data_IF_975332526413
#
_entry.id   IF_975332526413
#
_cell.length_a   1.000
_cell.length_b   1.000
_cell.length_c   1.000
_cell.angle_alpha   90.00
_cell.angle_beta   90.00
_cell.angle_gamma   90.00
#
_symmetry.space_group_name_H-M   'P 1'
#
loop_
_entity.id
_entity.type
_entity.pdbx_description
1 polymer ?
#
# COMPACT_ATOMS: atom_id res chain seq x y z
N UNK A 1 -10.92 -0.89 15.04
CA UNK A 1 -10.11 -0.88 16.35
C UNK A 1 -8.76 -1.30 16.23
N UNK A 2 -7.37 -0.61 16.50
CA UNK A 2 -6.32 -1.08 16.45
C UNK A 2 -5.55 -0.31 17.52
N UNK A 3 -4.10 -1.14 17.58
CA UNK A 3 -3.26 -0.56 19.20
C UNK A 3 -2.28 0.64 18.04
N UNK A 4 -2.73 1.69 18.61
CA UNK A 4 -1.89 3.20 18.52
C UNK A 4 -0.94 3.36 19.48
N UNK A 5 0.03 2.26 20.31
CA UNK A 5 1.05 2.94 21.10
C UNK A 5 1.86 3.28 20.27
N UNK A 6 2.43 4.32 20.69
CA UNK A 6 3.68 5.13 20.27
C UNK A 6 3.14 5.57 19.24
N UNK A 7 2.05 5.92 18.39
CA UNK A 7 1.40 6.69 17.84
C UNK A 7 0.89 8.08 18.50
N UNK A 8 1.02 9.20 17.92
CA UNK A 8 0.34 10.60 18.34
C UNK A 8 -0.98 10.46 17.05
N UNK A 9 -1.92 10.31 17.80
CA UNK A 9 -3.58 10.96 16.85
C UNK A 9 -4.05 12.02 16.14
N UNK A 10 -3.71 12.42 15.75
CA UNK A 10 -4.02 13.64 14.70
C UNK A 10 -5.41 13.73 14.60
N UNK A 11 -6.05 13.05 13.95
CA UNK A 11 -7.13 13.20 14.00
C UNK A 11 -8.36 11.97 14.50
N UNK A 12 -9.63 11.58 14.38
CA UNK A 12 -10.29 10.29 14.37
C UNK A 12 -9.74 9.18 13.62
N UNK A 13 -9.07 9.03 12.34
CA UNK A 13 -8.97 8.47 11.56
C UNK A 13 -7.23 8.49 11.16
N UNK A 14 -6.68 9.49 11.84
CA UNK A 14 -5.49 10.07 11.43
C UNK A 14 -4.64 9.54 12.17
N UNK A 15 -3.23 9.11 12.33
CA UNK A 15 -2.00 8.83 13.58
C UNK A 15 -0.35 9.09 12.34
N UNK A 16 -0.14 9.66 13.52
CA UNK A 16 1.12 9.59 13.29
C UNK A 16 2.26 9.10 13.54
N UNK A 17 3.40 8.27 13.62
CA UNK A 17 4.35 7.90 14.22
C UNK A 17 5.44 9.03 14.67
N UNK A 18 5.45 9.69 15.57
CA UNK A 18 7.13 10.62 15.80
C UNK A 18 8.39 10.68 15.46
N UNK A 19 8.43 9.48 15.70
CA UNK A 19 10.17 9.39 15.29
C UNK A 19 10.85 9.33 13.68
N UNK A 20 9.61 8.65 12.85
CA UNK A 20 9.98 8.63 11.72
C UNK A 20 9.03 9.28 10.58
N UNK A 21 7.61 9.93 11.30
CA UNK A 21 7.30 10.39 10.33
C UNK A 21 6.09 9.38 9.76
N UNK A 22 6.08 7.96 9.77
CA UNK A 22 5.51 7.27 8.91
C UNK A 22 3.86 7.66 9.53
N UNK A 23 2.66 7.48 8.66
CA UNK A 23 1.43 7.79 8.99
C UNK A 23 0.71 6.30 8.73
N UNK A 24 -0.47 6.41 9.73
CA UNK A 24 -1.02 5.15 9.39
C UNK A 24 -3.00 5.97 9.67
N UNK A 25 -3.82 5.60 8.08
CA UNK A 25 -4.72 5.91 8.25
C UNK A 25 -6.14 4.87 8.35
N UNK A 26 -6.99 5.50 8.70
CA UNK A 26 -8.57 4.64 8.81
C UNK A 26 -9.07 4.85 7.66
N UNK A 27 -9.43 4.24 6.96
CA UNK A 27 -10.83 4.94 6.09
C UNK A 27 -11.83 3.71 6.38
N UNK A 28 -13.12 3.84 5.87
CA UNK A 28 -14.97 3.72 5.30
C UNK A 28 -14.74 4.39 4.29
N UNK A 29 -15.46 3.18 3.17
CA UNK A 29 -16.21 3.67 1.80
C UNK A 29 -17.22 3.12 1.50
N UNK A 30 -18.22 4.00 1.63
CA UNK A 30 -19.84 3.32 1.37
C UNK A 30 -19.65 2.92 0.06
N UNK A 31 -20.65 2.00 -0.62
CA UNK A 31 -20.80 1.97 -1.69
C UNK A 31 -20.00 0.49 -2.13
N UNK A 32 -20.85 -0.19 -3.41
CA UNK A 32 -19.19 -0.94 -4.16
C UNK A 32 -18.23 -1.42 -3.81
N UNK A 33 -17.20 -1.69 -3.29
CA UNK A 33 -15.76 -1.08 -3.87
C UNK A 33 -14.88 -1.33 -4.93
N UNK A 34 -13.87 -0.10 -5.30
CA UNK A 34 -13.80 -0.04 -6.30
C UNK A 34 -12.73 -1.26 -6.22
N UNK A 35 -12.81 -2.43 -6.48
CA UNK A 35 -11.46 -3.79 -6.30
C UNK A 35 -11.95 -3.88 -8.27
N UNK A 36 -11.24 -4.38 -8.84
CA UNK A 36 -10.90 -4.48 -10.35
C UNK A 36 -11.22 -6.05 -10.73
N UNK A 37 -10.82 -7.10 -9.52
CA UNK A 37 -11.45 -8.35 -9.83
C UNK A 37 -11.90 -8.76 -8.45
N UNK A 38 -12.41 -10.29 -8.97
CA UNK A 38 -13.05 -10.78 -7.18
C UNK A 38 -11.46 -11.43 -6.70
N UNK A 39 -11.65 -11.13 -5.25
CA UNK A 39 -10.32 -11.74 -4.58
C UNK A 39 -9.61 -12.80 -4.93
N UNK A 40 -10.74 -13.91 -5.41
CA UNK A 40 -10.11 -15.26 -5.39
C UNK A 40 -9.76 -15.45 -7.06
N UNK A 41 -10.22 -14.23 -8.04
CA UNK A 41 -9.22 -14.30 -9.21
C UNK A 41 -8.34 -13.19 -9.13
N UNK A 42 -6.58 -13.63 -8.19
CA UNK A 42 -5.79 -13.17 -7.74
C UNK A 42 -4.88 -12.52 -8.85
N UNK A 43 -4.49 -13.39 -10.23
CA UNK A 43 -3.73 -12.87 -11.78
C UNK A 43 -4.54 -12.10 -11.62
N UNK A 44 -6.01 -11.54 -12.19
CA UNK A 44 -6.73 -10.75 -12.96
C UNK A 44 -6.30 -9.52 -12.11
N UNK A 45 -6.38 -9.83 -10.62
CA UNK A 45 -6.57 -8.72 -9.66
C UNK A 45 -5.27 -7.80 -9.55
N UNK A 46 -4.44 -8.71 -9.58
CA UNK A 46 -2.87 -8.59 -10.23
C UNK A 46 -2.33 -7.45 -10.71
N UNK A 47 -2.79 -7.82 -12.60
CA UNK A 47 -2.73 -7.52 -13.45
C UNK A 47 -3.22 -5.88 -13.44
N UNK A 48 -4.46 -6.18 -13.12
CA UNK A 48 -5.55 -4.44 -13.35
C UNK A 48 -5.08 -3.94 -12.26
N UNK A 49 -4.54 -3.97 -10.91
CA UNK A 49 -3.64 -3.02 -10.12
C UNK A 49 -2.68 -2.57 -10.44
N UNK A 50 -2.02 -3.20 -11.38
CA UNK A 50 -0.56 -2.92 -11.43
C UNK A 50 -0.46 -2.04 -13.14
N UNK A 51 -1.67 -2.40 -13.55
CA UNK A 51 -1.89 -1.34 -15.00
C UNK A 51 -2.43 0.31 -14.26
N UNK A 52 -3.54 0.14 -13.25
CA UNK A 52 -4.06 1.14 -12.79
C UNK A 52 -2.79 2.15 -11.67
N UNK A 53 -1.96 1.37 -10.99
CA UNK A 53 -1.05 1.86 -10.03
C UNK A 53 -0.14 2.73 -11.18
N UNK A 54 0.55 2.16 -12.38
CA UNK A 54 1.32 3.08 -13.44
C UNK A 54 1.15 4.34 -14.00
N UNK A 55 -0.10 4.89 -13.57
CA UNK A 55 -0.16 5.91 -13.86
C UNK A 55 0.51 7.15 -12.88
N UNK A 56 0.36 6.90 -11.52
CA UNK A 56 0.99 7.83 -10.63
C UNK A 56 2.21 7.29 -9.20
N UNK A 57 2.01 5.71 -10.06
CA UNK A 57 3.67 5.17 -8.99
C UNK A 57 3.91 3.42 -9.70
N UNK A 58 3.70 2.94 -9.20
CA UNK A 58 3.97 1.58 -9.23
C UNK A 58 3.41 0.30 -7.98
N UNK A 59 2.83 -0.46 -8.34
CA UNK A 59 2.48 -1.93 -7.67
C UNK A 59 4.16 -2.53 -7.42
N UNK A 60 3.89 -2.62 -6.32
CA UNK A 60 5.45 -3.50 -5.85
C UNK A 60 4.57 -5.30 -5.39
N UNK A 61 3.77 -5.02 -4.75
CA UNK A 61 3.17 -6.45 -4.26
C UNK A 61 1.63 -6.55 -4.06
N UNK A 62 0.66 -7.48 -4.31
CA UNK A 62 -0.61 -7.91 -4.04
C UNK A 62 -0.68 -9.23 -3.92
N UNK A 63 -1.49 -9.38 -2.81
CA UNK A 63 -1.94 -10.79 -2.06
C UNK A 63 -2.91 -10.38 -1.36
N UNK A 64 -3.87 -11.48 -1.55
CA UNK A 64 -5.09 -12.12 -0.77
C UNK A 64 -5.20 -12.68 0.84
N UNK A 65 -5.11 -11.93 2.02
CA UNK A 65 -4.43 -12.57 3.22
C UNK A 65 -6.20 -12.90 3.94
N UNK A 66 -5.64 -13.37 4.72
CA UNK A 66 -7.11 -13.38 5.92
C UNK A 66 -7.02 -12.03 7.43
N UNK A 67 -7.68 -10.83 7.31
CA UNK A 67 -7.14 -10.50 8.08
C UNK A 67 -8.59 -9.87 9.25
N UNK A 68 -8.19 -10.21 10.55
CA UNK A 68 -9.35 -10.06 11.59
C UNK A 68 -10.48 -11.03 11.04
N UNK A 69 -10.21 -12.36 10.41
CA UNK A 69 -11.20 -13.36 9.84
C UNK A 69 -11.68 -13.10 8.60
N UNK A 70 -11.26 -12.24 7.85
CA UNK A 70 -12.38 -11.58 6.54
C UNK A 70 -11.37 -11.84 5.30
N UNK A 71 -12.07 -12.25 4.27
CA UNK A 71 -11.14 -11.70 3.45
C UNK A 71 -10.51 -10.07 3.18
N UNK A 72 -9.13 -10.01 2.74
CA UNK A 72 -8.87 -8.52 2.37
C UNK A 72 -7.88 -8.81 1.02
N UNK A 73 -7.55 -7.71 0.50
CA UNK A 73 -6.61 -7.43 -0.28
C UNK A 73 -5.12 -6.43 0.05
N UNK A 74 -4.38 -7.07 0.67
CA UNK A 74 -2.97 -6.25 0.72
C UNK A 74 -2.01 -6.30 -0.57
N UNK A 75 -2.12 -4.98 -0.38
CA UNK A 75 -1.21 -4.16 -1.59
C UNK A 75 -0.24 -3.24 -0.24
N UNK A 76 0.99 -3.00 -1.62
CA UNK A 76 2.25 -2.51 -1.41
C UNK A 76 2.31 -1.67 -2.94
N UNK A 77 2.58 -0.79 -2.33
CA UNK A 77 2.55 0.62 -3.97
C UNK A 77 4.01 1.56 -3.68
N UNK A 78 4.48 1.76 -4.14
CA UNK A 78 5.23 2.95 -4.26
C UNK A 78 4.87 4.30 -5.50
N UNK A 79 4.72 5.69 -4.61
CA UNK A 79 4.09 6.47 -5.44
C UNK A 79 5.32 8.15 -5.52
N UNK A 80 5.29 8.31 -6.30
CA UNK A 80 6.13 9.87 -5.95
C UNK A 80 5.38 10.80 -4.60
N UNK A 81 6.47 11.39 -4.11
CA UNK A 81 6.29 12.08 -2.56
C UNK A 81 5.29 13.44 -2.90
N UNK A 82 4.33 13.62 -3.08
CA UNK A 82 3.30 14.91 -3.18
C UNK A 82 4.09 16.37 -3.37
N UNK A 83 4.65 16.43 -1.91
CA UNK A 83 5.75 17.61 -1.56
C UNK A 83 6.86 17.75 -1.75
N UNK A 84 7.95 16.54 -2.17
CA UNK A 84 8.88 16.91 -2.20
C UNK A 84 9.68 16.34 -3.46
N UNK A 85 10.58 16.69 -4.00
CA UNK A 85 10.62 16.38 -5.42
C UNK A 85 11.79 15.07 -5.47
N UNK A 86 11.65 14.39 -6.31
CA UNK A 86 12.45 13.42 -6.18
C UNK A 86 11.86 12.41 -4.62
N UNK A 87 11.39 12.57 -4.12
CA UNK A 87 10.86 11.63 -2.68
C UNK A 87 10.15 10.69 -3.76
N UNK A 88 10.13 9.13 -2.52
CA UNK A 88 9.61 8.16 -2.97
C UNK A 88 8.56 8.44 -1.41
N UNK A 89 6.91 7.70 -1.70
CA UNK A 89 6.05 6.83 -0.44
C UNK A 89 6.02 5.60 -0.62
N UNK A 90 6.20 4.95 0.14
CA UNK A 90 5.83 3.76 -0.08
C UNK A 90 4.62 3.41 0.84
N UNK A 91 3.89 2.81 0.66
CA UNK A 91 2.28 2.24 1.38
C UNK A 91 2.01 0.91 1.32
N UNK A 92 1.39 0.35 2.61
CA UNK A 92 1.09 -0.37 2.78
C UNK A 92 -0.54 -0.62 3.00
N UNK A 93 -1.22 -1.35 2.17
CA UNK A 93 -3.01 -0.93 2.29
C UNK A 93 -3.69 -2.58 2.69
N UNK A 94 -4.67 -2.07 3.67
CA UNK A 94 -5.16 -3.40 3.64
C UNK A 94 -6.42 -3.10 3.75
N UNK A 95 -7.24 -3.47 2.50
CA UNK A 95 -9.11 -3.24 2.18
C UNK A 95 -9.56 -4.71 2.04
N UNK A 96 -11.00 -4.38 3.21
CA UNK A 96 -11.52 -5.40 3.43
C UNK A 96 -12.72 -5.02 2.86
N UNK A 97 -13.35 -5.82 1.43
CA UNK A 97 -14.40 -5.49 0.77
C UNK A 97 -15.38 -6.45 1.15
N UNK A 98 -16.59 -5.60 1.65
CA UNK A 98 -18.14 -5.77 1.62
C UNK A 98 -18.88 -5.77 0.27
N UNK A 99 -20.21 -6.25 -0.06
CA UNK A 99 -20.94 -6.50 -1.19
C UNK A 99 -21.54 -4.51 -1.09
N UNK A 100 -21.55 -3.68 0.19
CA UNK A 100 -21.99 -2.06 0.31
C UNK A 100 -20.67 -1.14 0.68
N UNK A 101 -19.97 -1.36 1.02
CA UNK A 101 -18.90 -1.00 1.36
C UNK A 101 -17.01 -1.72 1.49
N UNK A 102 -16.09 -0.64 1.88
CA UNK A 102 -15.19 -1.00 2.29
C UNK A 102 -14.35 -0.47 3.72
N UNK A 103 -13.66 -1.53 4.54
CA UNK A 103 -12.88 -0.93 5.32
C UNK A 103 -11.67 -1.15 5.33
N UNK A 104 -10.76 -0.23 5.24
CA UNK A 104 -9.11 0.02 4.99
C UNK A 104 -7.94 0.64 6.05
N UNK A 105 -7.04 0.00 6.21
CA UNK A 105 -6.25 0.92 6.68
C UNK A 105 -4.99 0.56 5.86
N UNK A 106 -4.42 1.85 5.88
CA UNK A 106 -3.27 2.46 5.05
C UNK A 106 -2.17 2.86 6.24
N UNK A 107 -0.77 2.29 5.78
CA UNK A 107 0.22 2.84 6.22
C UNK A 107 1.14 3.89 4.80
N UNK A 108 1.47 4.67 5.36
CA UNK A 108 2.47 5.58 4.84
C UNK A 108 3.76 5.85 5.29
N UNK A 109 5.27 5.42 4.38
CA UNK A 109 5.93 5.73 4.94
C UNK A 109 7.02 6.60 3.27
N UNK A 110 7.16 7.71 4.38
CA UNK A 110 7.88 8.02 3.32
C UNK A 110 9.67 7.75 3.34
N UNK A 111 10.32 8.12 2.20
CA UNK A 111 11.90 7.77 2.04
C UNK A 111 12.62 8.86 2.16
N UNK A 112 12.62 9.76 3.27
CA UNK A 112 13.09 10.72 3.56
C UNK A 112 14.97 10.84 3.49
N UNK A 113 15.26 10.21 4.31
CA UNK A 113 16.63 10.38 4.99
C UNK A 113 17.58 9.50 4.10
N UNK A 114 17.67 8.56 3.88
CA UNK A 114 18.36 8.29 2.61
C UNK A 114 17.58 7.24 1.46
N UNK A 115 17.18 8.35 0.53
CA UNK A 115 16.58 7.86 -0.69
C UNK A 115 17.36 7.40 -1.89
N UNK A 116 16.93 6.06 -2.38
CA UNK A 116 17.85 5.32 -3.18
C UNK A 116 19.36 4.90 -2.75
N UNK A 117 19.23 4.85 -1.10
CA UNK A 117 20.75 4.06 -0.50
C UNK A 117 20.08 2.90 -0.72
N UNK A 118 19.03 2.32 -0.58
CA UNK A 118 18.75 0.71 -0.60
C UNK A 118 19.00 -0.07 -1.95
N UNK A 119 18.51 0.70 -3.25
CA UNK A 119 18.74 0.78 -5.23
C UNK A 119 20.05 0.88 -5.00
N UNK A 120 20.58 1.87 -4.87
CA UNK A 120 22.00 2.02 -4.90
C UNK A 120 23.02 1.11 -4.31
N UNK A 121 22.53 0.61 -2.96
CA UNK A 121 23.60 -0.21 -2.86
C UNK A 121 22.86 -1.92 -3.66
N UNK A 122 21.82 -1.91 -3.62
CA UNK A 122 22.02 -3.52 -4.55
C UNK A 122 22.24 -3.76 -5.66
N UNK A 123 21.77 -2.18 -6.38
CA UNK A 123 22.96 -1.91 -7.99
C UNK A 123 24.12 -2.29 -7.91
N UNK A 124 24.64 -2.66 -6.79
CA UNK A 124 26.38 -2.98 -6.22
C UNK A 124 26.53 -4.39 -6.83
N UNK A 125 25.51 -4.80 -6.45
CA UNK A 125 25.14 -6.78 -6.24
C UNK A 125 24.96 -7.20 -7.56
N UNK A 126 23.77 -6.62 -7.77
CA UNK A 126 22.85 -6.95 -9.05
C UNK A 126 23.04 -6.33 -10.48
N UNK A 127 23.86 -5.50 -10.70
CA UNK A 127 24.26 -4.77 -11.41
C UNK A 127 22.98 -3.26 -12.15
N UNK A 128 23.44 -2.58 -12.69
CA UNK A 128 22.17 -0.93 -12.61
C UNK A 128 21.64 -1.64 -13.62
N UNK A 129 21.71 -2.36 -14.66
CA UNK A 129 21.03 -2.66 -15.81
C UNK A 129 19.91 -3.56 -15.75
N UNK A 130 19.80 -4.06 -14.24
CA UNK A 130 19.31 -5.24 -14.01
C UNK A 130 18.09 -4.96 -13.06
N UNK A 131 18.06 -3.63 -12.17
CA UNK A 131 17.50 -3.08 -11.27
C UNK A 131 16.14 -2.91 -11.52
N UNK A 132 15.94 -3.06 -12.94
CA UNK A 132 14.10 -2.68 -12.98
C UNK A 132 14.05 -3.42 -14.19
N UNK A 133 13.41 -4.48 -13.95
CA UNK A 133 12.93 -5.55 -14.62
C UNK A 133 11.92 -5.52 -15.13
N UNK A 134 11.13 -5.99 -16.10
CA UNK A 134 9.63 -5.88 -16.41
C UNK A 134 8.66 -5.91 -15.22
N UNK A 135 7.55 -5.35 -14.88
CA UNK A 135 6.81 -5.46 -13.77
C UNK A 135 5.98 -7.25 -13.83
N UNK A 136 5.83 -7.79 -12.73
CA UNK A 136 6.21 -9.06 -12.76
C UNK A 136 4.53 -9.49 -12.95
N UNK A 137 3.32 -8.79 -12.95
CA UNK A 137 2.19 -8.77 -12.97
C UNK A 137 1.56 -8.00 -14.73
N UNK A 138 2.15 -7.10 -14.83
CA UNK A 138 1.93 -6.65 -16.19
C UNK A 138 3.30 -5.93 -17.16
N UNK A 139 4.22 -7.05 -17.47
CA UNK A 139 5.47 -6.30 -18.23
C UNK A 139 5.27 -5.96 -19.32
N UNK A 140 4.14 -5.46 -19.74
CA UNK A 140 3.86 -4.34 -20.70
C UNK A 140 3.71 -3.34 -20.63
N UNK A 141 3.17 -2.86 -19.52
CA UNK A 141 3.33 -1.63 -18.73
C UNK A 141 4.44 -0.90 -18.64
N UNK A 142 4.68 0.44 -18.73
CA UNK A 142 5.64 1.29 -18.25
C UNK A 142 4.86 2.83 -17.58
N UNK A 143 5.35 2.71 -16.23
CA UNK A 143 4.22 3.39 -15.37
C UNK A 143 5.16 4.63 -15.29
N UNK A 144 4.70 5.40 -14.29
CA UNK A 144 5.84 7.10 -13.99
C UNK A 144 6.68 6.04 -12.94
N UNK A 145 6.53 4.92 -12.28
CA UNK A 145 8.04 4.45 -11.74
C UNK A 145 7.89 2.98 -12.08
N UNK A 146 9.38 2.91 -11.99
CA UNK A 146 9.86 1.30 -12.15
C UNK A 146 9.47 0.38 -11.44
N UNK A 147 9.15 -0.48 -11.48
CA UNK A 147 9.31 -1.68 -10.63
C UNK A 147 11.03 -2.06 -10.32
N UNK A 148 11.32 -2.34 -9.03
CA UNK A 148 12.48 -2.59 -8.93
C UNK A 148 12.47 -3.64 -7.86
N UNK A 149 13.80 -4.40 -8.78
CA UNK A 149 14.50 -4.98 -7.52
C UNK A 149 14.66 -5.04 -6.03
N UNK A 150 14.87 -3.93 -5.89
CA UNK A 150 15.15 -3.28 -4.69
C UNK A 150 13.70 -3.36 -3.64
N UNK A 151 12.57 -3.24 -4.56
CA UNK A 151 11.60 -3.31 -3.91
C UNK A 151 11.43 -4.93 -3.32
N UNK A 152 12.03 -5.94 -3.17
CA UNK A 152 11.94 -7.45 -2.86
C UNK A 152 11.63 -7.15 -1.47
N UNK A 153 11.68 -8.01 -0.78
CA UNK A 153 10.88 -7.98 0.91
C UNK A 153 12.30 -9.22 1.45
N UNK A 154 13.29 -9.66 0.32
CA UNK A 154 14.74 -10.63 0.85
C UNK A 154 15.85 -9.36 1.28
N UNK A 155 15.72 -7.91 0.78
CA UNK A 155 16.58 -6.97 1.29
C UNK A 155 16.10 -6.52 2.63
N UNK A 156 14.54 -6.70 3.28
CA UNK A 156 14.49 -5.88 4.19
C UNK A 156 15.16 -5.98 5.56
N UNK A 157 15.36 -6.94 5.69
CA UNK A 157 16.79 -7.34 6.93
C UNK A 157 17.89 -5.90 6.77
N UNK A 158 18.41 -6.32 6.02
CA UNK A 158 19.51 -5.15 5.19
C UNK A 158 19.31 -3.88 5.33
N UNK A 159 18.14 -3.66 4.89
CA UNK A 159 18.13 -1.96 4.96
C UNK A 159 16.41 -2.14 6.28
N UNK A 160 16.55 -2.35 7.89
CA UNK A 160 15.75 -2.15 8.41
C UNK A 160 15.11 -0.57 8.70
N UNK A 161 15.53 0.69 8.44
CA UNK A 161 15.21 1.82 7.99
C UNK A 161 14.52 2.40 6.71
N UNK A 162 14.45 1.77 5.97
CA UNK A 162 13.57 2.26 4.45
C UNK A 162 12.42 2.34 4.51
N UNK A 163 11.73 3.16 3.43
CA UNK A 163 10.61 2.76 3.63
C UNK A 163 9.08 1.90 3.46
N UNK A 164 9.92 0.80 2.71
CA UNK A 164 9.18 0.18 2.35
C UNK A 164 9.18 -1.17 3.24
N UNK A 165 10.32 -1.52 3.95
CA UNK A 165 10.72 -1.83 5.08
C UNK A 165 10.16 -1.69 6.07
N UNK A 166 9.25 -0.47 6.34
CA UNK A 166 8.80 0.53 7.72
C UNK A 166 7.33 -0.26 7.47
N UNK A 167 6.51 -0.16 6.08
CA UNK A 167 5.70 -0.10 5.73
C UNK A 167 4.64 -1.73 5.83
N UNK A 168 5.88 -1.99 5.40
CA UNK A 168 5.99 -3.86 5.75
C UNK A 168 5.65 -4.39 7.14
N UNK A 169 6.52 -3.78 8.05
CA UNK A 169 6.45 -3.89 9.41
C UNK A 169 5.23 -3.27 10.41
N UNK A 170 5.10 -2.28 9.74
CA UNK A 170 4.08 -1.75 10.15
C UNK A 170 2.58 -2.28 10.22
N UNK A 171 2.86 -3.09 8.80
CA UNK A 171 1.65 -3.71 8.28
C UNK A 171 1.11 -5.08 9.49
N UNK A 172 2.78 -6.08 9.85
CA UNK A 172 3.01 -7.08 10.41
C UNK A 172 2.47 -6.72 12.01
N UNK A 173 2.49 -5.58 12.06
CA UNK A 173 2.15 -5.38 13.70
C UNK A 173 0.74 -4.63 14.24
N UNK A 174 0.42 -4.23 13.30
CA UNK A 174 -0.61 -3.06 13.30
C UNK A 174 -1.86 -4.50 13.19
N UNK A 175 -1.73 -5.38 12.08
CA UNK A 175 -2.48 -6.56 11.38
C UNK A 175 -3.03 -7.43 12.43
N UNK A 176 -1.68 -7.27 14.11
CA UNK A 176 -1.93 -8.26 15.08
C UNK A 176 -3.50 -7.91 16.12
N UNK A 177 -3.52 -6.56 16.14
CA UNK A 177 -4.53 -6.13 17.11
C UNK A 177 -5.65 -5.16 16.39
N UNK A 178 -5.46 -4.95 15.49
CA UNK A 178 -7.39 -5.18 14.17
C UNK A 178 -8.48 -5.62 14.61
N UNK A 179 -9.04 -5.30 14.98
CA UNK A 179 -10.83 -5.38 15.03
C UNK A 179 -11.69 -4.59 14.15
N UNK A 180 -12.57 -5.14 13.64
CA UNK A 180 -13.43 -5.28 12.55
C UNK A 180 -14.59 -5.22 13.42
N UNK A 181 -15.33 -4.16 13.04
CA UNK A 181 -16.82 -4.03 13.56
C UNK A 181 -17.89 -5.11 13.57
N UNK A 182 -18.18 -6.07 14.20
CA UNK A 182 -19.28 -7.08 14.01
C UNK A 182 -20.22 -6.46 13.12
N UNK A 183 -20.80 -5.60 12.53
CA UNK A 183 -21.76 -4.70 11.86
C UNK A 183 -21.63 -4.95 10.73
N UNK A 184 -19.94 -4.09 10.41
CA UNK A 184 -19.89 -4.44 9.22
C UNK A 184 -19.21 -6.18 8.66
N UNK A 185 -18.59 -6.70 9.75
CA UNK A 185 -17.93 -7.94 9.40
C UNK A 185 -19.50 -8.60 8.64
N UNK A 186 -20.29 -8.30 9.40
CA UNK A 186 -21.87 -9.37 8.65
C UNK A 186 -22.37 -8.67 7.60
N UNK A 187 -21.86 -7.65 6.74
CA UNK A 187 -23.02 -7.10 5.65
C UNK A 187 -22.10 -8.45 4.39
N UNK A 188 -22.50 -8.43 3.54
CA UNK A 188 -22.48 -9.49 2.12
C UNK A 188 -20.95 -9.54 1.94
N UNK A 189 -20.48 -10.76 1.35
CA UNK A 189 -19.19 -11.41 0.69
C UNK A 189 -19.09 -9.89 -0.46
N UNK A 190 -18.06 -9.48 -0.89
CA UNK A 190 -18.06 -8.69 -2.12
C UNK A 190 -17.69 -9.42 -3.05
N UNK A 191 -18.41 -10.16 -4.40
CA UNK A 191 -17.87 -10.92 -4.95
C UNK A 191 -17.14 -10.58 -6.34
N UNK A 192 -17.30 -9.07 -6.28
CA UNK A 192 -16.53 -8.53 -7.49
C UNK A 192 -16.83 -9.03 -9.23
N UNK A 193 -15.89 -8.61 -10.05
CA UNK A 193 -15.54 -7.24 -10.46
C UNK A 193 -16.48 -6.39 -10.60
N UNK A 194 -16.69 -4.70 -9.96
CA UNK A 194 -17.58 -3.88 -10.86
C UNK A 194 -17.07 -3.38 -12.22
N UNK A 195 -18.45 -3.45 -13.27
CA UNK A 195 -17.66 -3.11 -14.60
C UNK A 195 -17.10 -2.38 -14.99
N UNK A 196 -16.74 -0.69 -13.74
CA UNK A 196 -16.55 0.10 -14.30
C UNK A 196 -15.48 0.51 -12.86
N UNK A 197 -14.02 0.14 -13.56
CA UNK A 197 -13.10 0.33 -12.30
C UNK A 197 -12.31 1.93 -12.72
N UNK A 198 -12.64 3.26 -12.35
CA UNK A 198 -11.69 4.01 -12.29
C UNK A 198 -10.46 3.44 -12.27
N UNK A 199 -9.55 3.91 -12.72
CA UNK A 199 -8.00 4.22 -12.05
C UNK A 199 -7.71 4.52 -10.74
N UNK A 200 -7.57 4.67 -9.60
CA UNK A 200 -7.13 4.60 -8.47
C UNK A 200 -7.01 5.74 -8.15
N UNK A 201 -8.32 5.92 -7.27
CA UNK A 201 -8.76 7.13 -6.67
C UNK A 201 -7.52 7.76 -5.56
N UNK A 202 -6.99 8.95 -6.21
CA UNK A 202 -5.81 9.80 -5.29
C UNK A 202 -6.10 9.51 -3.76
N UNK A 203 -5.43 9.19 -3.40
CA UNK A 203 -5.32 9.39 -1.70
C UNK A 203 -5.37 10.81 -1.56
N UNK A 204 -6.23 11.52 -1.27
CA UNK A 204 -6.91 12.99 -0.94
C UNK A 204 -5.74 13.51 -0.27
N UNK A 205 -4.96 15.07 -0.52
CA UNK A 205 -3.69 15.10 -0.08
C UNK A 205 -3.84 15.47 1.30
N UNK A 206 -3.19 14.94 2.38
CA UNK A 206 -3.18 15.35 3.46
C UNK A 206 -3.08 16.88 3.64
N UNK A 207 -3.95 17.61 4.67
CA UNK A 207 -4.36 18.96 4.53
C UNK A 207 -3.01 19.40 5.15
N UNK A 208 -2.37 20.70 4.19
CA UNK A 208 -1.37 21.50 4.17
C UNK A 208 -1.30 21.33 5.90
N UNK A 209 0.11 21.29 6.61
CA UNK A 209 0.35 21.82 7.71
C UNK A 209 -0.12 23.20 7.68
N UNK A 210 -0.46 23.89 8.74
CA UNK A 210 -0.54 25.65 9.33
C UNK A 210 0.73 26.02 8.97
N UNK A 211 0.66 27.00 7.95
CA UNK A 211 1.22 28.21 7.78
C UNK A 211 2.05 28.82 9.09
#
# INVERSE_FOLDING_TARGET
MFDTSGFRQINEDVWDYPLTGDRVLRQYTPGVPTIPAALEDLPTLRRSLAEASAESGCLIEAHVVSFAGLPALLRFEKMRHWNQPGGLIYTASIIVPRATGAAALLVLCADNDFAGLRDAAIATRVGIDRMNPPHPYAPHVRGDLPYSVGDDAQWDQEFPGHALTRARRWFGELSRTVRIDPRFAALPPFSGPIPDFPGMTPLSDPPLPPS
#
